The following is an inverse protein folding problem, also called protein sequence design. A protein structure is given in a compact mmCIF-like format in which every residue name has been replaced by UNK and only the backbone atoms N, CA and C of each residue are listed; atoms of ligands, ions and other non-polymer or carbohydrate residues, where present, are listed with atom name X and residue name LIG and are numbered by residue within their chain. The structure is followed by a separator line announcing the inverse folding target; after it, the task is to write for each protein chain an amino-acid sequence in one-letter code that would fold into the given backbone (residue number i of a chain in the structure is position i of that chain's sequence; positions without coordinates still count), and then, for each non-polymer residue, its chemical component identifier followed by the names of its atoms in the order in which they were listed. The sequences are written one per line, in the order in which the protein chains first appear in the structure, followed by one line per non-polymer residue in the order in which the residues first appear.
data_IF_815836068086
#
_entry.id   IF_815836068086
#
_cell.length_a   1.000
_cell.length_b   1.000
_cell.length_c   1.000
_cell.angle_alpha   90.00
_cell.angle_beta   90.00
_cell.angle_gamma   90.00
#
_symmetry.space_group_name_H-M   'P 1'
#
loop_
_entity.id
_entity.type
_entity.pdbx_description
1 polymer ?
#
# COMPACT_ATOMS: atom_id res chain seq x y z
N UNK A 1 22.63 22.67 -0.82
CA UNK A 1 21.53 22.15 0.54
C UNK A 1 21.60 20.66 -0.50
N UNK A 2 21.95 19.80 -0.04
CA UNK A 2 21.46 18.71 -0.32
C UNK A 2 20.63 18.28 0.74
N UNK A 3 19.06 18.25 0.50
CA UNK A 3 18.04 17.74 1.14
C UNK A 3 18.03 16.56 1.14
N UNK A 4 18.13 15.83 2.09
CA UNK A 4 18.12 14.35 2.42
C UNK A 4 16.99 13.68 2.99
N UNK A 5 16.32 13.38 1.78
CA UNK A 5 15.14 13.18 2.24
C UNK A 5 15.08 11.84 3.12
N UNK A 6 14.74 11.51 4.00
CA UNK A 6 15.13 10.38 4.86
C UNK A 6 13.43 9.68 5.61
N UNK A 7 12.46 9.23 4.78
CA UNK A 7 11.49 8.90 4.53
C UNK A 7 11.29 7.70 5.94
N UNK A 8 12.55 7.78 6.78
CA UNK A 8 12.17 7.13 8.21
C UNK A 8 11.93 7.91 9.28
N UNK A 9 12.73 9.02 9.28
CA UNK A 9 12.82 10.39 10.43
C UNK A 9 11.48 11.26 10.22
N UNK A 10 11.10 11.44 9.01
CA UNK A 10 9.68 11.66 8.56
C UNK A 10 8.40 11.35 8.69
N UNK A 11 8.35 10.14 8.11
CA UNK A 11 7.24 9.51 8.44
C UNK A 11 7.15 8.21 9.12
N UNK A 12 8.10 7.44 9.26
CA UNK A 12 7.66 5.84 9.94
C UNK A 12 8.42 6.29 10.94
N UNK A 13 9.40 7.12 11.98
CA UNK A 13 9.44 6.97 12.90
C UNK A 13 8.10 7.73 13.68
N UNK A 14 7.86 8.93 13.21
CA UNK A 14 6.50 9.63 13.73
C UNK A 14 5.16 8.54 14.32
N UNK A 15 5.42 7.63 13.09
CA UNK A 15 4.24 6.51 12.98
C UNK A 15 4.32 5.79 14.42
N UNK A 16 5.67 5.48 14.28
CA UNK A 16 5.96 3.97 15.60
C UNK A 16 5.65 4.76 17.02
N UNK A 17 6.47 5.99 17.14
CA UNK A 17 6.33 6.75 18.20
C UNK A 17 4.66 7.18 18.80
N UNK A 18 3.95 7.27 17.63
CA UNK A 18 2.05 7.63 17.96
C UNK A 18 1.56 6.40 18.37
N UNK A 19 1.88 5.31 17.82
CA UNK A 19 1.72 3.67 17.98
C UNK A 19 2.22 3.35 19.56
N UNK A 20 3.32 3.48 19.66
CA UNK A 20 3.83 3.39 21.25
C UNK A 20 3.34 4.32 22.41
N UNK A 21 2.84 5.88 22.15
CA UNK A 21 2.13 6.12 22.99
C UNK A 21 0.43 5.54 23.37
N UNK A 22 0.13 4.75 22.34
CA UNK A 22 -1.05 3.98 21.89
C UNK A 22 -1.04 3.14 22.71
N UNK A 23 -0.10 2.71 23.18
CA UNK A 23 0.16 0.86 24.45
C UNK A 23 0.49 -0.40 23.19
N UNK A 24 0.60 0.17 21.72
CA UNK A 24 0.88 -0.39 20.69
C UNK A 24 3.25 -1.40 21.15
N UNK A 25 2.36 -2.77 21.11
CA UNK A 25 4.14 -3.06 21.14
C UNK A 25 4.54 -2.76 20.14
N UNK A 26 5.62 -1.90 19.26
CA UNK A 26 6.25 -1.54 18.58
C UNK A 26 7.61 -2.00 18.05
N UNK A 27 7.49 -2.69 16.84
CA UNK A 27 8.95 -2.88 16.37
C UNK A 27 9.57 -1.90 15.14
N UNK A 28 10.82 -1.44 15.69
CA UNK A 28 11.02 -0.33 14.84
C UNK A 28 12.64 -1.39 14.62
N UNK A 29 12.27 -1.64 13.20
CA UNK A 29 13.43 -2.55 11.82
C UNK A 29 14.75 -1.71 12.17
N UNK A 30 14.61 -0.35 12.49
CA UNK A 30 15.65 0.30 12.23
C UNK A 30 16.88 0.35 13.75
N UNK A 31 16.40 0.08 14.39
CA UNK A 31 16.66 -0.47 16.22
C UNK A 31 17.52 -1.84 16.31
N UNK A 32 18.55 -1.83 16.20
CA UNK A 32 19.13 -2.96 16.34
C UNK A 32 18.62 -4.04 17.77
N UNK A 33 18.03 -3.29 18.81
CA UNK A 33 17.40 -3.91 19.51
C UNK A 33 16.72 -5.29 19.74
N UNK A 34 15.97 -5.39 18.77
CA UNK A 34 15.59 -6.48 18.67
C UNK A 34 16.32 -7.88 18.06
N UNK A 35 16.74 -8.56 18.93
CA UNK A 35 17.06 -10.05 18.64
C UNK A 35 16.13 -10.95 17.66
N UNK A 36 14.51 -10.99 17.98
CA UNK A 36 13.35 -11.55 17.68
C UNK A 36 12.82 -10.47 17.22
N UNK A 37 12.59 -10.15 15.94
CA UNK A 37 11.49 -9.93 15.19
C UNK A 37 10.39 -10.86 15.33
N UNK A 38 8.85 -10.35 14.90
CA UNK A 38 8.09 -11.51 14.99
C UNK A 38 8.33 -12.14 13.63
N UNK A 39 8.88 -13.46 13.30
CA UNK A 39 9.11 -13.86 11.93
C UNK A 39 8.17 -14.33 11.62
N UNK A 40 7.81 -13.80 10.11
CA UNK A 40 6.96 -14.46 8.88
C UNK A 40 7.81 -15.32 8.04
N UNK A 41 7.55 -16.27 7.41
CA UNK A 41 8.43 -17.20 6.81
C UNK A 41 8.68 -16.51 5.39
N UNK A 42 7.35 -15.72 5.12
CA UNK A 42 7.45 -15.30 3.60
C UNK A 42 6.67 -14.15 3.87
N UNK A 43 6.97 -13.36 3.10
CA UNK A 43 6.02 -12.05 2.48
C UNK A 43 4.44 -12.15 2.45
N UNK A 44 4.20 -13.49 2.06
CA UNK A 44 2.77 -13.47 1.43
C UNK A 44 2.19 -14.16 2.78
N UNK A 45 3.17 -14.17 3.82
CA UNK A 45 2.60 -14.55 5.47
C UNK A 45 1.76 -13.37 6.06
N UNK A 46 0.61 -12.54 5.86
CA UNK A 46 0.48 -11.43 6.37
C UNK A 46 0.01 -12.21 7.55
N UNK A 47 -0.49 -12.90 8.29
CA UNK A 47 -0.58 -13.71 9.41
C UNK A 47 0.24 -13.87 10.60
N UNK A 48 0.82 -12.86 11.53
CA UNK A 48 1.75 -13.42 12.32
C UNK A 48 1.22 -14.83 13.64
N UNK A 49 1.33 -15.78 13.12
CA UNK A 49 1.11 -17.36 13.73
C UNK A 49 1.20 -17.28 14.44
N UNK A 50 2.49 -17.48 15.37
CA UNK A 50 3.13 -17.44 16.56
C UNK A 50 2.27 -16.70 17.85
N UNK A 51 1.90 -15.34 17.43
CA UNK A 51 1.33 -13.92 18.14
C UNK A 51 -0.24 -14.27 18.19
N UNK A 52 -0.93 -15.06 16.80
CA UNK A 52 -1.97 -15.21 16.98
C UNK A 52 -2.09 -16.85 18.30
N UNK A 53 -1.15 -17.57 18.04
CA UNK A 53 -1.93 -18.95 18.53
C UNK A 53 -2.05 -18.57 20.06
N UNK A 54 -0.55 -17.44 20.66
CA UNK A 54 -0.57 -17.07 22.13
C UNK A 54 -1.74 -15.93 21.96
N UNK A 55 -2.23 -15.32 21.47
CA UNK A 55 -3.06 -14.37 21.47
C UNK A 55 -4.89 -15.17 21.77
N UNK A 56 -4.79 -16.07 20.90
CA UNK A 56 -5.95 -17.03 21.01
C UNK A 56 -5.95 -17.88 21.92
N UNK A 57 -5.18 -18.94 22.74
CA UNK A 57 -4.47 -19.05 24.09
C UNK A 57 -5.42 -18.52 25.21
N UNK A 58 -5.14 -16.88 25.20
CA UNK A 58 -5.07 -16.34 26.10
C UNK A 58 -6.32 -15.77 26.25
N UNK A 59 -7.28 -15.52 24.67
CA UNK A 59 -8.38 -15.49 24.70
C UNK A 59 -9.49 -16.63 25.47
N UNK A 60 -9.09 -17.66 24.53
CA UNK A 60 -9.40 -18.97 24.96
C UNK A 60 -8.78 -20.10 25.93
N UNK A 61 -8.64 -19.93 27.15
CA UNK A 61 -8.13 -20.70 27.65
C UNK A 61 -8.30 -22.22 28.25
N UNK A 62 -9.44 -22.50 27.47
CA UNK A 62 -9.99 -23.91 27.59
C UNK A 62 -9.54 -24.49 25.75
N UNK A 63 -9.16 -23.68 24.97
CA UNK A 63 -8.62 -24.24 23.54
C UNK A 63 -7.62 -25.29 24.04
N UNK A 64 -7.44 -26.72 23.20
CA UNK A 64 -6.38 -27.50 23.11
C UNK A 64 -5.38 -26.86 21.97
N UNK A 65 -4.08 -27.72 22.19
CA UNK A 65 -3.30 -27.25 21.08
C UNK A 65 -3.79 -27.69 19.44
N UNK A 66 -4.47 -28.78 18.86
CA UNK A 66 -5.48 -29.27 17.90
C UNK A 66 -6.26 -28.13 17.79
N UNK A 67 -7.20 -27.79 18.14
CA UNK A 67 -8.29 -27.07 17.90
C UNK A 67 -7.66 -25.13 18.21
N UNK A 68 -6.82 -25.34 18.55
CA UNK A 68 -5.91 -23.98 18.08
C UNK A 68 -5.47 -23.74 16.40
N UNK A 69 -4.94 -24.85 16.72
CA UNK A 69 -4.04 -25.45 15.17
C UNK A 69 -5.09 -25.04 14.11
N UNK A 70 -6.89 -25.27 14.38
CA UNK A 70 -7.75 -25.28 13.68
C UNK A 70 -8.76 -24.09 13.33
N UNK A 71 -8.16 -23.11 14.57
CA UNK A 71 -9.18 -21.82 14.96
C UNK A 71 -7.93 -21.11 13.63
N UNK A 72 -6.91 -21.19 13.70
CA UNK A 72 -5.81 -20.09 13.10
C UNK A 72 -5.49 -20.41 11.52
N UNK A 73 -6.26 -21.70 11.13
CA UNK A 73 -6.29 -22.15 9.80
C UNK A 73 -7.85 -21.63 9.01
N UNK A 74 -8.20 -21.30 10.18
CA UNK A 74 -10.02 -21.10 9.68
C UNK A 74 -9.73 -20.02 8.88
N UNK A 75 -9.04 -18.80 9.18
CA UNK A 75 -8.54 -17.51 9.10
C UNK A 75 -7.27 -17.28 8.36
N UNK A 76 -6.40 -18.29 8.02
CA UNK A 76 -5.17 -18.19 7.03
C UNK A 76 -5.65 -18.37 5.39
N UNK A 77 -5.35 -16.81 4.67
CA UNK A 77 -5.68 -16.87 3.34
C UNK A 77 -5.34 -18.23 2.69
N UNK A 78 -4.18 -18.62 2.72
CA UNK A 78 -3.74 -19.93 1.65
C UNK A 78 -4.91 -20.91 2.29
N UNK A 79 -5.87 -21.04 3.44
CA UNK A 79 -6.27 -22.20 3.21
C UNK A 79 -7.98 -21.90 2.72
N UNK A 80 -8.45 -20.61 2.67
CA UNK A 80 -9.51 -20.03 2.27
C UNK A 80 -10.14 -20.58 1.07
N UNK A 81 -11.10 -20.90 0.42
CA UNK A 81 -11.81 -21.64 -0.78
C UNK A 81 -12.69 -20.30 -0.93
N UNK A 82 -12.04 -18.67 -1.66
CA UNK A 82 -12.63 -17.78 -2.11
C UNK A 82 -12.10 -18.08 -3.54
N UNK A 83 -13.19 -17.21 -4.30
CA UNK A 83 -12.79 -16.95 -6.01
C UNK A 83 -12.69 -16.03 -6.05
N UNK A 84 -12.21 -14.57 -4.88
CA UNK A 84 -11.88 -13.57 -5.30
C UNK A 84 -11.32 -12.65 -3.66
N UNK A 85 -10.73 -11.74 -3.95
CA UNK A 85 -10.30 -11.39 -2.65
C UNK A 85 -10.98 -10.85 -2.08
N UNK A 86 -12.23 -10.09 -2.62
CA UNK A 86 -13.68 -9.55 -1.94
C UNK A 86 -14.32 -10.71 -0.77
N UNK A 87 -14.36 -11.74 -1.56
CA UNK A 87 -14.87 -13.27 -1.18
C UNK A 87 -14.25 -13.63 0.38
N UNK A 88 -12.79 -13.65 0.25
CA UNK A 88 -12.18 -13.88 1.14
C UNK A 88 -11.87 -12.92 2.38
N UNK A 89 -11.94 -11.47 2.08
CA UNK A 89 -11.47 -10.54 3.22
C UNK A 89 -13.33 -10.42 3.92
N UNK A 90 -14.34 -11.05 3.24
CA UNK A 90 -15.82 -10.87 3.77
C UNK A 90 -15.42 -12.34 4.68
N UNK A 91 -15.08 -13.65 4.20
CA UNK A 91 -15.24 -14.90 4.77
C UNK A 91 -14.54 -14.20 6.49
N UNK A 92 -13.35 -14.07 6.15
CA UNK A 92 -12.33 -13.79 7.42
C UNK A 92 -13.34 -12.72 8.36
N UNK A 93 -13.67 -11.62 7.83
CA UNK A 93 -14.40 -10.93 8.80
C UNK A 93 -15.42 -11.53 9.57
N UNK A 94 -16.27 -12.54 8.57
CA UNK A 94 -17.66 -12.79 9.45
C UNK A 94 -16.91 -13.81 10.57
N UNK A 95 -16.03 -14.73 10.43
CA UNK A 95 -15.48 -15.27 11.62
C UNK A 95 -14.89 -14.41 12.74
N UNK A 96 -13.81 -13.38 12.37
CA UNK A 96 -13.53 -12.40 13.32
C UNK A 96 -14.98 -11.87 14.34
N UNK A 97 -15.81 -11.17 13.72
CA UNK A 97 -16.87 -10.99 14.36
C UNK A 97 -18.05 -11.73 15.18
N UNK A 98 -18.88 -12.94 13.98
CA UNK A 98 -19.37 -13.84 14.48
C UNK A 98 -18.76 -15.25 15.25
N UNK A 99 -17.42 -15.13 15.77
CA UNK A 99 -16.68 -16.27 15.82
C UNK A 99 -16.82 -17.41 15.41
N UNK A 100 -15.92 -18.34 15.63
CA UNK A 100 -16.17 -20.02 15.32
C UNK A 100 -16.56 -20.76 16.45
N UNK A 101 -17.31 -22.40 15.79
CA UNK A 101 -17.88 -23.15 16.88
C UNK A 101 -17.01 -24.38 16.70
N UNK A 102 -15.70 -24.85 17.70
CA UNK A 102 -15.49 -26.32 17.57
C UNK A 102 -15.49 -27.27 18.44
N UNK A 103 -15.31 -28.21 18.08
CA UNK A 103 -16.03 -29.13 19.53
C UNK A 103 -14.74 -29.87 20.29
N UNK A 104 -15.02 -29.48 21.70
CA UNK A 104 -13.90 -29.93 22.48
C UNK A 104 -14.37 -30.49 23.36
N UNK A 105 -13.98 -31.17 24.33
CA UNK A 105 -14.13 -31.95 25.81
C UNK A 105 -13.21 -31.25 26.83
N UNK A 106 -13.79 -30.30 27.79
CA UNK A 106 -13.16 -29.61 28.99
C UNK A 106 -13.86 -29.74 29.64
N UNK A 107 -14.26 -31.61 30.32
CA UNK A 107 -14.45 -32.20 31.33
C UNK A 107 -15.81 -32.47 31.68
N UNK A 108 -16.73 -31.71 30.56
CA UNK A 108 -18.16 -32.32 30.63
C UNK A 108 -18.76 -33.22 29.16
N UNK A 109 -17.78 -33.92 28.60
CA UNK A 109 -18.02 -34.65 27.61
C UNK A 109 -17.49 -33.68 26.09
N UNK A 110 -17.91 -34.07 25.20
CA UNK A 110 -17.34 -33.50 24.05
C UNK A 110 -18.67 -32.38 24.05
N UNK A 111 -18.44 -31.26 23.43
CA UNK A 111 -19.35 -29.66 23.37
C UNK A 111 -18.88 -28.61 22.59
N UNK A 112 -19.95 -28.49 21.48
CA UNK A 112 -19.08 -27.10 20.88
C UNK A 112 -19.12 -25.89 22.01
N UNK A 113 -17.76 -25.39 21.39
CA UNK A 113 -17.40 -24.36 22.39
C UNK A 113 -17.13 -23.17 21.62
N UNK A 114 -17.02 -21.84 21.69
CA UNK A 114 -16.85 -20.67 20.84
C UNK A 114 -15.67 -20.22 20.55
N UNK A 115 -15.16 -19.80 19.78
CA UNK A 115 -13.71 -19.05 20.14
C UNK A 115 -13.43 -17.71 19.32
N UNK A 116 -13.41 -17.23 20.19
CA UNK A 116 -13.53 -15.74 20.10
C UNK A 116 -11.98 -15.15 19.67
N UNK A 117 -11.78 -14.60 18.90
CA UNK A 117 -10.97 -13.83 17.96
C UNK A 117 -10.02 -12.65 18.93
N UNK A 118 -11.43 -11.77 18.66
CA UNK A 118 -11.33 -10.61 19.25
C UNK A 118 -11.83 -10.81 20.77
N UNK A 119 -11.37 -10.34 21.78
CA UNK A 119 -11.89 -9.95 23.00
C UNK A 119 -12.44 -8.43 23.66
N UNK A 120 -13.81 -8.42 23.18
CA UNK A 120 -14.25 -7.37 23.32
C UNK A 120 -14.73 -7.14 24.82
N UNK A 121 -15.25 -8.33 25.64
CA UNK A 121 -15.51 -7.90 27.04
C UNK A 121 -13.79 -7.37 28.27
N UNK A 122 -13.06 -7.73 27.53
CA UNK A 122 -11.93 -7.94 28.24
C UNK A 122 -10.60 -6.92 27.08
N UNK A 123 -10.35 -5.57 26.62
CA UNK A 123 -9.53 -5.45 26.30
C UNK A 123 -8.13 -5.69 25.99
N UNK A 124 -7.53 -5.55 26.98
CA UNK A 124 -6.15 -6.21 27.61
C UNK A 124 -6.02 -7.43 27.18
N UNK A 125 -6.63 -8.27 27.26
CA UNK A 125 -6.68 -9.63 27.06
C UNK A 125 -6.56 -9.33 24.99
N UNK A 126 -6.39 -8.25 24.77
CA UNK A 126 -5.69 -8.06 23.01
C UNK A 126 -4.46 -8.26 22.82
N UNK A 127 -3.72 -8.70 21.61
CA UNK A 127 -2.63 -8.12 21.39
C UNK A 127 -2.02 -6.96 20.06
N UNK A 128 -1.96 -6.02 20.62
CA UNK A 128 -1.74 -4.61 19.24
C UNK A 128 0.02 -4.69 19.39
N UNK A 129 0.28 -4.98 17.90
CA UNK A 129 1.75 -4.64 17.71
C UNK A 129 1.57 -3.99 16.42
N UNK A 130 2.91 -3.73 16.06
CA UNK A 130 3.42 -2.45 14.96
C UNK A 130 4.44 -2.90 14.28
N UNK A 131 4.67 -3.14 13.33
CA UNK A 131 5.88 -3.20 12.62
C UNK A 131 5.55 -1.88 11.25
N UNK A 132 6.61 -1.24 10.72
CA UNK A 132 6.26 -0.47 9.58
C UNK A 132 7.91 -0.69 8.57
N UNK A 133 8.23 -1.16 7.36
CA UNK A 133 8.66 -1.44 6.35
C UNK A 133 8.94 -1.25 5.42
N UNK A 134 8.78 0.71 5.39
CA UNK A 134 8.89 1.15 3.67
C UNK A 134 10.07 0.94 2.67
N UNK A 135 11.19 0.84 3.71
CA UNK A 135 12.70 0.47 2.54
C UNK A 135 12.41 -0.89 1.89
N UNK A 136 11.65 -2.03 2.02
CA UNK A 136 11.78 -2.84 1.55
C UNK A 136 10.84 -2.72 -0.18
N UNK A 137 10.38 -1.60 -0.24
CA UNK A 137 9.57 -1.32 -1.45
C UNK A 137 10.12 -0.63 -2.59
N UNK A 138 10.88 -1.08 -3.84
CA UNK A 138 11.25 -0.68 -4.80
C UNK A 138 10.88 0.61 -5.42
N UNK A 139 11.71 1.49 -5.07
CA UNK A 139 11.14 2.80 -5.72
C UNK A 139 12.16 2.81 -6.84
N UNK A 140 11.31 3.70 -8.12
CA UNK A 140 12.37 4.21 -8.96
C UNK A 140 13.17 5.48 -8.46
N UNK A 141 14.06 5.66 -8.69
CA UNK A 141 14.86 6.67 -8.12
C UNK A 141 14.41 7.90 -8.98
N UNK A 142 14.41 9.11 -8.04
CA UNK A 142 14.26 10.55 -9.00
C UNK A 142 15.92 10.57 -9.68
N UNK A 143 15.55 10.97 -11.40
CA UNK A 143 16.84 11.31 -11.78
C UNK A 143 17.91 12.25 -11.49
N UNK A 144 19.39 12.05 -11.67
CA UNK A 144 19.78 13.31 -11.51
C UNK A 144 19.11 14.64 -11.81
N UNK A 145 18.84 14.87 -13.01
CA UNK A 145 18.11 15.71 -13.84
C UNK A 145 16.94 15.60 -13.12
N UNK A 146 16.42 16.88 -13.04
CA UNK A 146 14.61 17.34 -12.38
C UNK A 146 14.30 18.62 -13.34
N UNK A 147 15.33 18.87 -14.34
CA UNK A 147 14.31 19.34 -15.40
C UNK A 147 14.30 18.53 -16.48
N UNK A 148 13.38 18.52 -17.35
CA UNK A 148 13.55 17.95 -18.60
C UNK A 148 12.99 18.94 -19.79
N UNK A 149 13.72 18.84 -20.85
CA UNK A 149 13.43 19.48 -22.03
C UNK A 149 12.50 18.86 -22.98
N UNK A 150 11.61 18.68 -23.88
CA UNK A 150 10.69 18.17 -24.46
C UNK A 150 10.08 19.18 -25.58
N UNK A 151 9.97 18.57 -27.03
CA UNK A 151 9.79 19.46 -28.15
C UNK A 151 8.59 18.86 -28.87
N UNK A 152 7.53 19.69 -28.70
CA UNK A 152 6.39 19.08 -28.88
C UNK A 152 6.31 19.00 -30.62
N UNK A 153 5.36 17.71 -31.01
CA UNK A 153 5.30 16.66 -32.22
C UNK A 153 5.23 17.73 -33.30
N UNK A 154 3.90 18.47 -32.73
CA UNK A 154 2.67 19.43 -33.80
C UNK A 154 3.50 20.41 -33.74
N UNK A 155 3.48 22.05 -32.44
CA UNK A 155 3.96 23.12 -32.66
C UNK A 155 5.33 22.86 -32.66
N UNK A 156 6.10 22.24 -32.60
CA UNK A 156 7.34 22.40 -32.26
C UNK A 156 8.16 22.92 -31.35
N UNK A 157 7.22 23.84 -30.39
CA UNK A 157 7.88 24.07 -29.70
C UNK A 157 8.29 23.37 -28.39
N UNK A 158 9.33 24.07 -27.68
CA UNK A 158 10.94 23.57 -26.91
C UNK A 158 9.51 23.58 -25.25
N UNK A 159 9.29 22.70 -24.97
CA UNK A 159 8.67 23.08 -23.44
C UNK A 159 9.91 22.54 -22.12
N UNK A 160 9.93 22.98 -20.90
CA UNK A 160 10.87 22.85 -19.66
C UNK A 160 9.62 22.58 -18.87
N UNK A 161 9.61 21.28 -18.18
CA UNK A 161 9.16 21.02 -17.45
C UNK A 161 10.19 19.64 -16.34
N UNK A 162 9.02 19.87 -14.89
CA UNK A 162 9.93 19.17 -13.50
C UNK A 162 8.57 18.53 -13.03
N UNK A 163 9.25 17.96 -12.27
CA UNK A 163 8.34 17.29 -10.96
C UNK A 163 7.53 17.61 -10.21
N UNK A 164 6.84 17.25 -10.57
CA UNK A 164 5.19 17.68 -9.02
C UNK A 164 6.24 17.34 -7.78
N UNK A 165 6.37 18.69 -6.87
CA UNK A 165 6.94 18.47 -5.69
C UNK A 165 5.67 18.88 -4.81
N UNK A 166 5.78 18.60 -3.17
CA UNK A 166 4.68 18.60 -2.52
C UNK A 166 4.15 20.80 -2.10
N UNK A 167 5.32 21.29 -2.63
CA UNK A 167 4.48 22.93 -3.13
C UNK A 167 3.47 23.19 -3.97
N UNK A 168 4.15 22.24 -5.15
CA UNK A 168 2.94 22.04 -6.23
C UNK A 168 2.09 21.28 -6.26
N UNK A 169 1.58 20.55 -5.43
CA UNK A 169 0.47 19.47 -4.81
C UNK A 169 -0.11 20.44 -4.14
N UNK A 170 0.42 21.33 -3.04
CA UNK A 170 -0.13 22.21 -2.62
C UNK A 170 -0.86 23.13 -3.35
N UNK A 171 -0.02 23.68 -3.76
CA UNK A 171 -1.03 24.93 -4.71
C UNK A 171 -2.22 24.11 -5.83
N UNK A 172 -1.97 22.94 -6.04
CA UNK A 172 -3.19 22.12 -7.08
C UNK A 172 -3.96 21.72 -6.49
N UNK A 173 -3.93 21.29 -4.99
CA UNK A 173 -5.31 21.29 -4.07
C UNK A 173 -6.05 22.58 -3.79
N UNK A 174 -5.13 23.36 -3.93
CA UNK A 174 -5.69 24.75 -3.43
C UNK A 174 -6.36 25.50 -4.52
N UNK A 175 -6.91 24.89 -5.90
CA UNK A 175 -7.00 25.61 -6.71
C UNK A 175 -8.37 25.38 -6.84
N UNK A 176 -9.34 25.71 -7.17
CA UNK A 176 -11.23 25.49 -6.59
C UNK A 176 -11.66 24.46 -8.18
N UNK A 177 -10.78 24.49 -8.73
CA UNK A 177 -11.09 23.01 -9.52
C UNK A 177 -9.68 22.40 -9.96
N UNK A 178 -9.30 21.27 -9.49
CA UNK A 178 -8.36 20.56 -10.10
C UNK A 178 -8.52 19.60 -11.06
N UNK A 179 -7.95 20.05 -12.40
CA UNK A 179 -7.83 19.44 -13.18
C UNK A 179 -6.56 18.99 -14.36
N UNK A 180 -6.59 17.95 -14.66
CA UNK A 180 -5.03 17.53 -15.39
C UNK A 180 -4.26 18.63 -16.16
N UNK A 181 -4.84 19.45 -16.46
CA UNK A 181 -4.23 20.67 -17.71
C UNK A 181 -3.56 21.62 -16.32
N UNK A 182 -4.04 22.03 -15.27
CA UNK A 182 -3.44 22.69 -14.25
C UNK A 182 -2.10 21.97 -13.68
N UNK A 183 -2.55 20.61 -13.75
CA UNK A 183 -1.36 19.49 -12.78
C UNK A 183 0.06 19.77 -13.63
N UNK A 184 -0.56 19.31 -15.47
CA UNK A 184 0.25 19.93 -16.20
C UNK A 184 1.13 21.40 -16.33
N UNK A 185 0.27 22.30 -16.26
CA UNK A 185 0.69 23.46 -16.19
C UNK A 185 1.42 23.97 -14.70
N UNK A 186 1.15 23.75 -13.95
CA UNK A 186 1.78 23.89 -12.23
C UNK A 186 3.42 23.30 -12.47
N UNK A 187 3.80 22.29 -13.48
CA UNK A 187 5.06 21.13 -13.81
C UNK A 187 5.37 22.41 -15.01
N UNK A 188 5.15 22.73 -16.09
CA UNK A 188 5.71 23.65 -16.88
C UNK A 188 6.79 24.70 -16.18
N UNK A 189 7.80 24.54 -16.65
CA UNK A 189 8.59 26.03 -16.31
C UNK A 189 8.56 27.06 -17.45
N UNK A 190 8.89 26.54 -18.55
CA UNK A 190 8.62 27.53 -19.41
C UNK A 190 8.30 26.85 -20.87
N UNK A 191 7.57 27.74 -21.88
CA UNK A 191 7.57 27.33 -23.52
C UNK A 191 7.73 28.54 -24.11
N UNK A 192 9.28 27.57 -25.24
CA UNK A 192 10.16 28.89 -25.37
C UNK A 192 10.52 29.42 -25.30
N UNK A 193 11.38 29.55 -23.62
CA UNK A 193 11.92 31.00 -22.86
C UNK A 193 10.52 31.60 -22.11
N UNK A 194 9.23 31.52 -22.28
CA UNK A 194 8.30 32.06 -22.04
C UNK A 194 7.71 31.50 -21.02
N UNK A 195 7.04 32.29 -19.89
CA UNK A 195 6.26 32.00 -18.70
C UNK A 195 5.08 31.35 -19.31
N UNK A 196 4.70 29.65 -18.59
CA UNK A 196 3.44 29.62 -18.66
C UNK A 196 2.19 29.94 -18.42
N UNK A 197 1.46 30.02 -19.14
CA UNK A 197 0.30 31.13 -19.05
C UNK A 197 -0.84 30.22 -19.34
N UNK A 198 -2.23 30.18 -18.34
CA UNK A 198 -3.32 29.40 -18.56
C UNK A 198 -3.73 29.06 -20.53
N UNK A 199 -4.12 29.81 -21.26
CA UNK A 199 -3.73 30.66 -22.50
C UNK A 199 -2.78 29.34 -23.34
N UNK A 200 -1.48 29.46 -23.31
CA UNK A 200 -0.13 28.57 -23.70
C UNK A 200 -0.78 27.11 -23.44
N UNK A 201 -1.87 26.78 -22.33
CA UNK A 201 -2.12 25.26 -22.57
C UNK A 201 -3.35 25.09 -23.31
N UNK A 202 -4.30 25.75 -23.31
CA UNK A 202 -5.97 25.87 -23.88
C UNK A 202 -5.55 25.95 -25.50
N UNK A 203 -4.24 26.78 -25.90
CA UNK A 203 -4.04 26.98 -27.32
C UNK A 203 -3.15 25.73 -27.74
N UNK A 204 -2.59 24.78 -26.77
CA UNK A 204 -2.20 23.77 -27.42
C UNK A 204 -3.23 22.54 -27.89
N UNK A 205 -2.12 22.10 -29.04
CA UNK A 205 -2.86 21.14 -30.00
C UNK A 205 -3.53 19.72 -29.02
N UNK A 206 -4.24 19.07 -28.99
CA UNK A 206 -4.43 18.11 -28.66
C UNK A 206 -3.49 16.63 -28.34
N UNK A 207 -2.58 16.71 -29.76
CA UNK A 207 -1.89 16.05 -30.00
C UNK A 207 -0.48 16.70 -29.07
N UNK A 208 -0.39 17.55 -29.32
CA UNK A 208 0.62 18.15 -28.63
C UNK A 208 0.39 17.82 -26.66
N UNK A 209 -0.40 17.97 -26.47
CA UNK A 209 -0.86 18.10 -25.10
C UNK A 209 -0.19 16.39 -24.71
N UNK A 210 -1.24 15.60 -25.47
CA UNK A 210 -0.89 14.33 -24.82
C UNK A 210 0.44 13.78 -24.96
N UNK A 211 1.04 14.05 -26.16
CA UNK A 211 2.56 14.25 -25.98
C UNK A 211 3.78 14.26 -24.79
N UNK A 212 3.63 15.82 -24.05
CA UNK A 212 3.64 16.36 -23.52
C UNK A 212 3.44 15.09 -22.19
N UNK A 213 2.23 14.99 -22.16
CA UNK A 213 1.53 14.41 -20.77
C UNK A 213 2.22 12.88 -20.72
N UNK A 214 2.36 12.12 -22.25
CA UNK A 214 3.13 10.98 -22.06
C UNK A 214 4.71 11.03 -21.41
N UNK A 215 5.33 11.85 -21.64
CA UNK A 215 6.81 12.02 -21.70
C UNK A 215 6.76 12.43 -20.13
N UNK A 216 5.95 13.47 -19.61
CA UNK A 216 5.97 13.74 -18.14
C UNK A 216 5.62 12.53 -17.42
N UNK A 217 4.87 11.82 -17.50
CA UNK A 217 4.79 10.34 -17.16
C UNK A 217 5.94 9.29 -17.22
N UNK A 218 6.43 9.09 -18.09
CA UNK A 218 7.46 8.45 -18.62
C UNK A 218 8.65 8.83 -16.86
N UNK A 219 8.92 10.44 -17.18
CA UNK A 219 10.17 10.61 -16.36
C UNK A 219 9.65 10.68 -15.15
N UNK A 220 8.16 10.70 -14.53
CA UNK A 220 7.91 10.82 -13.12
C UNK A 220 8.44 9.36 -12.60
N UNK A 221 8.91 9.38 -11.22
CA UNK A 221 9.33 8.83 -10.31
C UNK A 221 7.90 8.40 -9.52
N UNK A 222 7.99 7.07 -8.96
CA UNK A 222 6.39 6.18 -8.38
C UNK A 222 7.23 5.32 -7.84
N UNK A 223 5.92 4.32 -6.88
CA UNK A 223 5.77 3.47 -6.63
C UNK A 223 6.04 1.85 -7.89
N UNK A 224 6.75 1.33 -7.82
CA UNK A 224 6.57 0.35 -9.21
C UNK A 224 5.72 -0.58 -8.69
N UNK A 225 5.14 -0.35 -9.36
CA UNK A 225 3.70 -1.02 -8.89
C UNK A 225 3.52 -2.61 -9.79
N UNK A 226 4.73 -2.62 -11.10
CA UNK A 226 4.70 -3.79 -11.42
C UNK A 226 5.06 -5.05 -10.96
N UNK A 227 4.25 -6.01 -11.02
CA UNK A 227 4.30 -7.51 -10.45
C UNK A 227 4.78 -8.34 -11.81
N UNK A 228 5.90 -9.10 -11.48
CA UNK A 228 5.96 -9.95 -12.48
C UNK A 228 6.10 -11.00 -11.92
N UNK A 229 4.76 -12.10 -12.77
CA UNK A 229 4.39 -13.03 -11.78
C UNK A 229 4.42 -14.40 -13.00
N UNK A 230 4.45 -15.61 -12.90
CA UNK A 230 4.43 -16.99 -13.95
C UNK A 230 3.27 -18.00 -13.65
N UNK A 231 2.61 -17.60 -14.68
CA UNK A 231 1.47 -18.74 -15.01
C UNK A 231 1.87 -19.81 -14.55
N UNK A 232 1.53 -20.90 -12.75
CA UNK A 232 1.61 -21.70 -12.81
C UNK A 232 1.34 -23.19 -13.54
N UNK A 233 0.26 -22.97 -14.51
CA UNK A 233 0.20 -23.76 -15.24
C UNK A 233 0.75 -24.00 -16.52
N UNK A 234 1.29 -22.93 -17.30
CA UNK A 234 1.68 -22.69 -18.60
C UNK A 234 3.33 -22.40 -18.59
N UNK A 235 3.91 -21.57 -17.57
CA UNK A 235 4.93 -21.47 -17.45
C UNK A 235 5.08 -19.67 -18.15
N UNK A 236 4.18 -19.47 -18.58
CA UNK A 236 4.25 -17.65 -19.10
C UNK A 236 4.38 -16.63 -18.45
N UNK A 237 5.16 -15.66 -18.44
CA UNK A 237 5.81 -14.72 -17.75
C UNK A 237 4.70 -13.65 -17.63
N UNK A 238 3.56 -13.49 -16.79
CA UNK A 238 2.98 -12.07 -16.90
C UNK A 238 3.43 -10.83 -16.33
N UNK A 239 3.57 -9.88 -16.88
CA UNK A 239 3.92 -8.58 -15.80
C UNK A 239 2.40 -8.00 -15.99
N UNK A 240 1.88 -7.67 -14.82
CA UNK A 240 0.67 -6.61 -14.24
C UNK A 240 1.39 -5.70 -13.72
N UNK A 241 0.28 -4.66 -13.37
CA UNK A 241 0.36 -3.36 -12.72
C UNK A 241 -0.83 -4.06 -11.50
N UNK A 242 -0.33 -3.56 -10.21
CA UNK A 242 -1.29 -3.99 -9.24
C UNK A 242 -1.90 -2.33 -9.46
N UNK A 243 -3.14 -2.53 -9.59
CA UNK A 243 -4.22 -1.49 -9.91
C UNK A 243 -4.07 -0.88 -8.33
N UNK A 244 -3.73 0.20 -8.49
CA UNK A 244 -4.30 1.30 -7.27
C UNK A 244 -5.37 1.78 -7.73
N UNK A 245 -6.64 1.53 -8.37
CA UNK A 245 -6.85 2.02 -9.22
C UNK A 245 -7.14 2.36 -10.27
N UNK A 246 -7.80 1.96 -12.07
CA UNK A 246 -7.33 2.60 -12.90
C UNK A 246 -8.15 4.24 -12.86
N UNK A 247 -7.50 5.55 -13.70
CA UNK A 247 -8.19 6.58 -13.33
C UNK A 247 -9.69 6.68 -13.80
N UNK A 248 -10.25 6.96 -12.47
CA UNK A 248 -11.60 6.97 -12.75
C UNK A 248 -12.13 7.77 -13.77
N UNK A 249 -11.50 8.42 -14.64
CA UNK A 249 -11.95 9.47 -15.61
C UNK A 249 -11.70 9.01 -16.87
N UNK A 250 -10.91 7.82 -17.24
CA UNK A 250 -10.44 7.27 -18.49
C UNK A 250 -10.16 5.98 -18.47
N UNK A 251 -11.20 4.98 -18.14
CA UNK A 251 -10.92 3.46 -18.00
C UNK A 251 -11.01 3.22 -19.73
N UNK A 252 -9.57 3.00 -20.11
CA UNK A 252 -9.58 2.56 -21.60
C UNK A 252 -8.16 2.24 -22.46
N UNK A 253 -7.34 3.32 -21.53
CA UNK A 253 -5.88 3.64 -22.47
C UNK A 253 -5.13 2.55 -21.86
N UNK A 254 -4.85 1.61 -22.66
CA UNK A 254 -3.81 0.61 -22.40
C UNK A 254 -2.11 1.19 -22.88
N UNK A 255 -1.53 1.84 -22.07
CA UNK A 255 -0.38 2.38 -22.13
C UNK A 255 0.66 1.42 -22.12
#
# INVERSE_FOLDING_TARGET
MTWNWDEYNQSEKPALDLFDTLGYKVYDQLKKDFTELPARESEHQVILIEELKSALKRINPWINENNLNKAVNKIRPARLKANSLMSANEMIYDKLINHISLQQDVGYGKKNQTVKYIDYDNLDNNSFFVTVNLEDLKFTPYGEEREFVFKLPGSKKTVRFGYLDGHKEKRLASLREPNISSAMLIRILDIDGKAPSKKSLSEMSMRDRNALRQEMSRVDAGIDTSVETECDGCGTKIRTRLEAEPSFLFPGVRL
#
